data_IF_090996656133
#
_entry.id   IF_090996656133
#
_cell.length_a   1.000
_cell.length_b   1.000
_cell.length_c   1.000
_cell.angle_alpha   90.00
_cell.angle_beta   90.00
_cell.angle_gamma   90.00
#
_symmetry.space_group_name_H-M   'P 1'
#
loop_
_entity.id
_entity.type
_entity.pdbx_description
1 polymer ?
#
# COMPACT_ATOMS: atom_id res chain seq x y z
N UNK A 1 -15.99 17.69 32.93
CA UNK A 1 -14.51 17.10 32.74
C UNK A 1 -14.67 15.83 32.61
N UNK A 2 -15.68 15.01 32.63
CA UNK A 2 -15.55 13.22 32.15
C UNK A 2 -16.04 13.51 30.63
N UNK A 3 -16.81 14.56 30.15
CA UNK A 3 -17.01 14.00 29.33
C UNK A 3 -16.20 14.33 28.10
N UNK A 4 -15.34 15.09 28.94
CA UNK A 4 -13.84 16.32 27.55
C UNK A 4 -12.92 14.91 27.77
N UNK A 5 -12.51 14.14 28.95
CA UNK A 5 -11.80 12.53 28.86
C UNK A 5 -12.29 11.51 28.03
N UNK A 6 -14.14 11.75 27.78
CA UNK A 6 -14.52 10.65 27.03
C UNK A 6 -14.35 11.41 25.58
N UNK A 7 -14.45 12.31 25.44
CA UNK A 7 -14.34 13.02 23.80
C UNK A 7 -12.69 12.99 23.64
N UNK A 8 -11.92 13.04 24.50
CA UNK A 8 -10.08 12.55 23.79
C UNK A 8 -10.29 11.09 23.64
N UNK A 9 -10.87 10.44 25.05
CA UNK A 9 -10.50 9.01 24.04
C UNK A 9 -11.17 8.61 22.80
N UNK A 10 -12.02 8.86 22.66
CA UNK A 10 -13.11 8.60 21.12
C UNK A 10 -12.10 8.94 20.27
N UNK A 11 -11.25 10.37 20.52
CA UNK A 11 -10.70 10.96 19.34
C UNK A 11 -9.34 10.16 19.50
N UNK A 12 -8.77 9.90 19.98
CA UNK A 12 -7.37 9.05 20.18
C UNK A 12 -7.60 7.84 19.54
N UNK A 13 -8.64 7.03 19.88
CA UNK A 13 -9.19 5.63 19.04
C UNK A 13 -8.97 5.88 17.60
N UNK A 14 -10.12 7.15 17.50
CA UNK A 14 -10.61 7.40 16.22
C UNK A 14 -8.98 7.56 15.11
N UNK A 15 -8.73 8.49 15.26
CA UNK A 15 -6.83 8.47 14.87
C UNK A 15 -5.91 7.42 14.76
N UNK A 16 -6.04 6.49 15.98
CA UNK A 16 -5.23 5.75 16.07
C UNK A 16 -5.65 4.61 15.11
N UNK A 17 -7.02 4.46 14.50
CA UNK A 17 -7.74 3.10 13.65
C UNK A 17 -7.55 3.89 12.73
N UNK A 18 -7.91 4.89 11.75
CA UNK A 18 -6.92 5.61 10.58
C UNK A 18 -5.81 5.28 10.53
N UNK A 19 -4.52 5.79 11.89
CA UNK A 19 -3.25 5.11 11.20
C UNK A 19 -3.05 3.93 10.51
N UNK A 20 -3.56 3.37 11.49
CA UNK A 20 -4.05 2.32 11.21
C UNK A 20 -4.31 1.11 10.19
N UNK A 21 -5.84 1.51 9.38
CA UNK A 21 -6.29 1.48 8.05
C UNK A 21 -5.25 2.08 6.52
N UNK A 22 -4.42 2.99 7.07
CA UNK A 22 -3.44 3.81 6.20
C UNK A 22 -2.29 3.31 6.00
N UNK A 23 -1.93 2.53 6.58
CA UNK A 23 -0.91 1.57 7.40
C UNK A 23 -0.86 0.19 6.72
N UNK A 24 -2.39 -0.45 6.31
CA UNK A 24 -2.48 -1.35 6.06
C UNK A 24 -3.00 -1.32 4.44
N UNK A 25 -3.17 -0.19 3.54
CA UNK A 25 -2.82 -0.14 2.10
C UNK A 25 -2.27 0.08 1.51
N UNK A 26 -0.48 -0.27 2.42
CA UNK A 26 0.34 -0.14 1.64
C UNK A 26 1.46 -1.56 1.35
N UNK A 27 0.58 -2.43 1.91
CA UNK A 27 1.87 -4.18 1.91
C UNK A 27 1.43 -4.23 -0.25
N UNK A 28 2.15 -5.12 -0.90
CA UNK A 28 2.48 -5.68 -2.07
C UNK A 28 1.48 -6.48 -2.01
N UNK A 29 0.76 -6.69 -3.04
CA UNK A 29 -0.85 -7.35 -3.56
C UNK A 29 -0.92 -8.50 -3.44
N UNK A 30 0.31 -8.96 -3.92
CA UNK A 30 0.67 -10.52 -4.33
C UNK A 30 1.37 -10.90 -3.01
N UNK A 31 2.20 -11.25 -2.26
CA UNK A 31 2.69 -11.58 -1.12
C UNK A 31 1.84 -11.17 0.41
N UNK A 32 1.56 -9.61 0.40
CA UNK A 32 0.73 -9.25 1.54
C UNK A 32 1.91 -9.25 2.61
N UNK A 33 3.02 -9.28 2.71
CA UNK A 33 4.63 -9.35 3.37
C UNK A 33 5.04 -8.40 3.51
N UNK A 34 5.76 -7.88 2.02
CA UNK A 34 6.34 -6.90 1.96
C UNK A 34 5.49 -5.43 1.35
N UNK A 35 6.32 -4.32 2.14
CA UNK A 35 5.78 -2.98 1.38
C UNK A 35 5.84 -2.86 -0.36
N UNK A 36 4.63 -2.09 -0.82
CA UNK A 36 4.74 -2.29 -2.67
C UNK A 36 6.11 -1.08 -2.54
N UNK A 37 6.99 -1.42 -4.00
CA UNK A 37 7.76 -0.66 -4.07
C UNK A 37 8.06 -1.09 -5.75
N UNK A 38 7.72 -1.32 -6.45
CA UNK A 38 7.90 -1.47 -8.13
C UNK A 38 6.56 -0.54 -8.80
N UNK A 39 6.75 0.12 -9.80
CA UNK A 39 5.56 0.49 -10.83
C UNK A 39 6.26 -0.21 -12.21
N UNK A 40 5.00 -0.88 -12.55
CA UNK A 40 5.04 -1.27 -13.69
C UNK A 40 4.66 -0.59 -14.83
N UNK A 41 5.59 -0.90 -16.37
CA UNK A 41 5.59 0.35 -17.28
C UNK A 41 5.25 -0.94 -18.53
N UNK A 42 4.58 -0.20 -19.15
CA UNK A 42 4.26 1.44 -19.21
C UNK A 42 2.72 1.93 -18.50
N UNK A 43 2.17 0.58 -18.14
CA UNK A 43 0.64 0.90 -17.84
C UNK A 43 0.89 1.99 -16.18
N UNK A 44 1.98 1.93 -15.34
CA UNK A 44 2.08 2.86 -14.09
C UNK A 44 1.57 1.97 -13.07
N UNK A 45 1.17 0.84 -13.07
CA UNK A 45 0.77 0.46 -11.66
C UNK A 45 1.14 -0.08 -10.77
N UNK A 46 0.90 0.77 -9.30
CA UNK A 46 1.97 0.42 -8.22
C UNK A 46 1.49 -0.71 -7.29
N UNK A 47 1.65 -1.71 -7.26
CA UNK A 47 0.60 -3.02 -7.04
C UNK A 47 1.71 -3.97 -6.08
N UNK A 48 3.18 -4.62 -6.65
CA UNK A 48 4.20 -5.29 -6.24
C UNK A 48 5.27 -4.77 -5.41
N UNK A 49 5.78 -5.58 -4.57
CA UNK A 49 7.48 -4.69 -4.67
C UNK A 49 8.28 -6.17 -5.16
N UNK A 50 9.73 -5.69 -5.41
CA UNK A 50 10.71 -6.15 -5.88
C UNK A 50 11.02 -7.23 -6.03
N UNK A 51 10.39 -8.42 -4.55
CA UNK A 51 10.65 -9.77 -4.94
C UNK A 51 9.19 -10.43 -5.63
N UNK A 52 8.40 -10.01 -6.04
CA UNK A 52 7.48 -10.49 -6.40
C UNK A 52 6.88 -9.70 -8.22
N UNK A 53 8.15 -8.65 -8.43
CA UNK A 53 7.62 -8.22 -9.83
C UNK A 53 8.55 -9.14 -10.92
N UNK A 54 9.38 -9.85 -10.64
CA UNK A 54 9.83 -10.81 -11.46
C UNK A 54 9.45 -11.95 -11.89
N UNK A 55 8.44 -12.88 -11.48
CA UNK A 55 7.37 -13.38 -11.91
C UNK A 55 5.99 -12.90 -12.12
N UNK A 56 6.09 -12.15 -12.70
CA UNK A 56 4.99 -11.01 -13.44
C UNK A 56 4.87 -10.59 -14.57
N UNK A 57 4.54 -11.15 -15.70
CA UNK A 57 4.35 -10.79 -17.27
C UNK A 57 3.55 -9.60 -17.40
N UNK A 58 2.25 -9.92 -16.80
CA UNK A 58 1.35 -9.01 -16.77
C UNK A 58 0.94 -8.12 -15.96
N UNK A 59 0.02 -6.91 -15.67
CA UNK A 59 0.15 -6.18 -14.55
C UNK A 59 -1.60 -6.99 -14.00
N UNK A 60 -1.42 -7.66 -12.99
CA UNK A 60 -2.67 -7.89 -12.19
C UNK A 60 -3.82 -6.71 -12.44
N UNK A 61 -3.29 -5.75 -12.70
CA UNK A 61 -4.62 -4.42 -12.51
C UNK A 61 -5.25 -4.41 -13.56
N UNK A 62 -4.65 -3.87 -14.70
CA UNK A 62 -5.20 -3.57 -15.72
C UNK A 62 -4.65 -4.79 -17.02
N UNK A 63 -3.54 -5.96 -16.49
CA UNK A 63 -3.45 -7.11 -17.67
C UNK A 63 -2.70 -6.44 -18.53
N UNK A 64 -2.21 -5.36 -19.03
CA UNK A 64 -1.32 -4.81 -19.78
C UNK A 64 0.12 -5.48 -19.42
N UNK A 65 0.83 -5.78 -20.70
CA UNK A 65 2.51 -6.66 -20.56
C UNK A 65 3.25 -5.62 -20.17
N UNK A 66 4.18 -6.34 -18.78
CA UNK A 66 5.26 -5.52 -18.32
C UNK A 66 6.25 -5.51 -18.86
N UNK A 67 7.03 -4.61 -19.57
CA UNK A 67 7.76 -3.85 -20.55
C UNK A 67 9.05 -3.87 -19.71
N UNK A 68 9.01 -3.32 -18.10
CA UNK A 68 9.64 -3.04 -17.17
C UNK A 68 9.17 -2.58 -16.10
N UNK A 69 10.20 -2.47 -15.37
CA UNK A 69 9.84 -2.41 -13.57
C UNK A 69 10.68 -1.16 -13.26
N UNK A 70 10.75 -0.26 -12.32
CA UNK A 70 10.79 0.94 -11.83
C UNK A 70 10.51 0.67 -10.01
N UNK A 71 11.76 0.37 -9.57
CA UNK A 71 11.39 0.78 -7.80
C UNK A 71 11.40 2.14 -7.23
N UNK A 72 10.78 2.22 -6.17
CA UNK A 72 10.40 3.55 -5.91
C UNK A 72 10.23 3.54 -4.82
N UNK A 73 10.59 4.97 -4.30
CA UNK A 73 10.55 5.30 -2.68
C UNK A 73 9.80 6.06 -2.07
N UNK A 74 8.27 5.59 -1.42
CA UNK A 74 7.82 6.48 -1.39
C UNK A 74 7.88 7.54 0.06
N UNK A 75 7.68 8.81 0.01
CA UNK A 75 8.49 9.63 1.04
C UNK A 75 7.39 9.79 2.69
#
# INVERSE_FOLDING_TARGET
MIHYYSCYFFLADNLLKENLELKEQRPCKICMACETNVVFLPCGYFVSCAGCAPALQLCPICRATIKGTVRTYVA
#
